data_IF_897818055982
#
_entry.id   IF_897818055982
#
_cell.length_a   1.000
_cell.length_b   1.000
_cell.length_c   1.000
_cell.angle_alpha   90.00
_cell.angle_beta   90.00
_cell.angle_gamma   90.00
#
_symmetry.space_group_name_H-M   'P 1'
#
loop_
_entity.id
_entity.type
_entity.pdbx_description
1 polymer ?
#
# COMPACT_ATOMS: atom_id res chain seq x y z
N UNK A 1 37.90 -17.15 -2.04
CA UNK A 1 36.98 -17.77 -3.28
C UNK A 1 37.61 -16.48 -4.40
N UNK A 2 38.31 -16.55 -5.43
CA UNK A 2 38.45 -15.44 -6.27
C UNK A 2 37.80 -15.27 -7.33
N UNK A 3 37.56 -13.89 -7.05
CA UNK A 3 36.31 -13.47 -8.07
C UNK A 3 36.77 -13.38 -9.57
N UNK A 4 35.83 -14.27 -10.46
CA UNK A 4 36.00 -14.40 -11.66
C UNK A 4 36.05 -13.46 -12.61
N UNK A 5 35.54 -12.09 -12.16
CA UNK A 5 35.48 -11.15 -13.10
C UNK A 5 37.18 -10.14 -13.03
N UNK A 6 37.63 -10.01 -11.53
CA UNK A 6 38.76 -9.70 -11.52
C UNK A 6 39.67 -10.00 -11.14
N UNK A 7 39.55 -12.07 -11.22
CA UNK A 7 40.69 -12.37 -11.10
C UNK A 7 41.70 -12.61 -9.99
N UNK A 8 42.21 -11.57 -9.71
CA UNK A 8 42.70 -11.55 -8.34
C UNK A 8 42.59 -10.55 -6.99
N UNK A 9 41.02 -10.84 -6.75
CA UNK A 9 40.45 -10.34 -5.61
C UNK A 9 39.74 -11.52 -5.37
N UNK A 10 40.23 -11.54 -3.70
CA UNK A 10 39.40 -12.46 -2.91
C UNK A 10 38.05 -12.05 -2.94
N UNK A 11 36.67 -13.07 -2.75
CA UNK A 11 35.68 -12.96 -2.26
C UNK A 11 35.64 -13.12 -1.01
N UNK A 12 34.91 -11.95 -0.35
CA UNK A 12 34.15 -11.62 1.04
C UNK A 12 33.11 -12.35 1.40
N UNK A 13 33.22 -13.49 2.62
CA UNK A 13 31.79 -13.48 2.99
C UNK A 13 30.99 -12.98 3.71
N UNK A 14 29.85 -12.70 3.18
CA UNK A 14 29.36 -12.18 4.13
C UNK A 14 27.60 -12.33 4.25
N UNK A 15 27.46 -12.29 5.81
CA UNK A 15 25.66 -12.38 5.90
C UNK A 15 24.74 -11.02 5.70
N UNK A 16 23.68 -11.20 4.93
CA UNK A 16 23.45 -10.43 4.28
C UNK A 16 22.24 -10.24 5.71
N UNK A 17 21.13 -8.70 5.80
CA UNK A 17 20.11 -8.49 6.20
C UNK A 17 18.87 -9.62 6.29
N UNK A 18 18.63 -10.63 5.43
CA UNK A 18 17.92 -11.54 5.17
C UNK A 18 18.55 -12.91 5.43
N UNK A 19 19.75 -12.87 6.23
CA UNK A 19 20.50 -13.85 7.05
C UNK A 19 20.56 -15.31 6.01
N UNK A 20 21.20 -14.91 4.86
CA UNK A 20 21.75 -15.35 3.71
C UNK A 20 23.07 -15.15 3.74
N UNK A 21 24.37 -15.98 3.65
CA UNK A 21 25.71 -16.45 3.62
C UNK A 21 25.53 -16.08 1.76
N UNK A 22 26.96 -14.75 1.62
CA UNK A 22 27.07 -14.72 0.17
C UNK A 22 28.52 -14.39 0.07
N UNK A 23 28.53 -14.69 -1.18
CA UNK A 23 30.29 -14.03 -1.11
C UNK A 23 30.00 -12.77 -2.38
N UNK A 24 30.94 -11.58 -1.33
CA UNK A 24 30.83 -10.37 -2.17
C UNK A 24 32.33 -9.97 -2.58
N UNK A 25 32.32 -9.47 -3.94
CA UNK A 25 33.45 -8.96 -4.29
C UNK A 25 33.92 -7.79 -4.23
N UNK A 26 34.94 -6.86 -3.30
CA UNK A 26 34.94 -5.91 -2.86
C UNK A 26 35.38 -4.68 -3.86
N UNK A 27 35.84 -5.44 -4.93
CA UNK A 27 35.99 -4.30 -5.88
C UNK A 27 35.15 -4.12 -6.86
N UNK A 28 34.04 -5.32 -7.33
CA UNK A 28 33.55 -5.04 -8.64
C UNK A 28 31.78 -4.98 -7.81
N UNK A 29 31.45 -5.11 -6.91
CA UNK A 29 30.72 -5.65 -6.08
C UNK A 29 29.39 -6.82 -6.49
N UNK A 30 30.33 -7.86 -7.48
CA UNK A 30 29.66 -8.85 -7.48
C UNK A 30 29.30 -9.87 -6.91
N UNK A 31 28.06 -10.30 -7.03
CA UNK A 31 28.16 -11.33 -5.48
C UNK A 31 27.34 -12.76 -6.05
N UNK A 32 28.65 -13.94 -5.12
CA UNK A 32 28.69 -14.96 -5.72
C UNK A 32 27.39 -16.25 -4.36
N UNK A 33 27.27 -17.01 -4.99
CA UNK A 33 26.20 -17.81 -4.11
C UNK A 33 26.36 -19.40 -4.09
N UNK A 34 26.49 -19.72 -3.20
CA UNK A 34 26.89 -21.55 -3.49
C UNK A 34 25.43 -22.09 -3.97
N UNK A 35 26.27 -23.64 -3.61
CA UNK A 35 24.35 -24.46 -4.00
C UNK A 35 24.09 -24.59 -2.59
N UNK A 36 22.65 -24.34 -2.42
CA UNK A 36 21.78 -24.02 -1.31
C UNK A 36 22.15 -22.54 -0.57
N UNK A 37 22.51 -21.90 -1.14
CA UNK A 37 22.39 -20.18 -0.66
C UNK A 37 21.31 -19.20 -1.88
N UNK A 38 21.85 -20.04 -2.91
CA UNK A 38 20.76 -19.22 -4.24
C UNK A 38 18.92 -20.02 -3.73
N UNK A 39 18.97 -20.89 -3.20
CA UNK A 39 17.46 -21.14 -2.50
C UNK A 39 16.71 -20.37 -1.76
N UNK A 40 18.22 -20.80 -0.72
CA UNK A 40 17.60 -19.09 0.37
C UNK A 40 17.15 -17.97 -0.25
N UNK A 41 18.00 -17.49 -0.88
CA UNK A 41 17.45 -16.27 -1.83
C UNK A 41 15.90 -16.04 -2.50
N UNK A 42 15.94 -17.22 -2.95
CA UNK A 42 14.24 -17.34 -3.50
C UNK A 42 13.44 -17.68 -2.85
N UNK A 43 13.64 -18.67 -1.85
CA UNK A 43 12.64 -18.13 -0.81
C UNK A 43 12.49 -17.17 -0.30
N UNK A 44 13.19 -16.90 0.06
CA UNK A 44 13.05 -14.76 0.81
C UNK A 44 12.09 -13.61 -0.70
N UNK A 45 12.59 -13.93 -1.61
CA UNK A 45 12.51 -13.47 -2.76
C UNK A 45 10.89 -13.72 -2.68
N UNK A 46 9.79 -15.15 -2.89
CA UNK A 46 8.79 -15.32 -2.90
C UNK A 46 8.22 -15.06 -1.84
N UNK A 47 8.51 -15.57 -0.64
CA UNK A 47 7.89 -14.79 0.50
C UNK A 47 7.74 -13.63 0.80
N UNK A 48 8.90 -12.75 0.12
CA UNK A 48 8.37 -10.85 -0.02
C UNK A 48 7.50 -10.21 -0.85
N UNK A 49 7.24 -11.28 -2.40
CA UNK A 49 5.93 -10.64 -3.15
C UNK A 49 4.39 -11.35 -2.14
N UNK A 50 4.53 -12.49 -1.71
CA UNK A 50 3.32 -12.81 -1.32
C UNK A 50 3.12 -11.80 -0.21
N UNK A 51 3.78 -11.33 0.87
CA UNK A 51 4.05 -9.88 2.32
C UNK A 51 3.30 -8.79 1.66
N UNK A 52 4.05 -8.42 0.40
CA UNK A 52 3.54 -7.42 -0.83
C UNK A 52 2.12 -7.54 -1.24
N UNK A 53 2.04 -8.59 -1.80
CA UNK A 53 0.46 -8.80 -1.87
C UNK A 53 -0.59 -8.88 -1.27
N UNK A 54 -0.56 -9.50 0.08
CA UNK A 54 -1.04 -9.28 1.55
C UNK A 54 -1.66 -7.91 1.98
N UNK A 55 -0.28 -6.78 2.11
CA UNK A 55 -0.57 -5.82 2.63
C UNK A 55 -1.28 -4.81 1.53
N UNK A 56 -0.67 -4.90 0.01
CA UNK A 56 -1.48 -3.89 -0.55
C UNK A 56 -3.03 -4.46 -1.07
N UNK A 57 -3.37 -5.54 -0.95
CA UNK A 57 -4.66 -6.23 -0.91
C UNK A 57 -5.42 -5.32 0.54
N UNK A 58 -4.45 -5.64 1.44
CA UNK A 58 -4.91 -5.18 2.95
C UNK A 58 -5.29 -3.76 2.84
N UNK A 59 -4.06 -2.71 2.29
CA UNK A 59 -4.56 -1.27 2.30
C UNK A 59 -5.35 -0.82 1.17
N UNK A 60 -5.36 -1.47 -0.11
CA UNK A 60 -6.30 -1.10 -1.20
C UNK A 60 -8.05 -0.96 -0.94
N UNK A 61 -8.18 -2.32 0.11
CA UNK A 61 -9.89 -2.20 0.60
C UNK A 61 -9.43 -0.91 1.69
N UNK A 62 -8.86 -0.95 2.45
CA UNK A 62 -9.18 0.22 3.10
C UNK A 62 -9.14 1.28 2.67
N UNK A 63 -8.68 1.88 1.63
CA UNK A 63 -8.59 2.89 0.85
C UNK A 63 -9.68 3.11 -0.32
N UNK A 64 -10.57 1.53 -1.11
CA UNK A 64 -11.93 2.25 -1.81
C UNK A 64 -13.00 2.11 -0.45
N UNK A 65 -12.65 1.71 0.88
CA UNK A 65 -13.93 2.08 1.97
C UNK A 65 -13.88 3.16 2.15
N UNK A 66 -12.43 4.28 2.51
CA UNK A 66 -12.26 5.58 2.46
C UNK A 66 -13.08 6.01 1.69
N UNK A 67 -12.69 6.16 0.17
CA UNK A 67 -13.48 7.02 -0.90
C UNK A 67 -15.00 6.54 -0.84
N UNK A 68 -15.08 5.10 -0.59
CA UNK A 68 -16.95 5.56 -0.36
C UNK A 68 -17.51 6.11 0.64
N UNK A 69 -16.90 5.69 1.49
CA UNK A 69 -17.26 6.30 2.69
C UNK A 69 -17.60 7.88 2.73
N UNK A 70 -16.87 9.00 1.91
CA UNK A 70 -16.49 10.24 1.61
C UNK A 70 -17.21 10.77 0.54
N UNK A 71 -17.54 9.55 -0.73
CA UNK A 71 -18.46 9.84 -1.27
C UNK A 71 -19.86 9.82 -1.07
N UNK A 72 -20.51 8.97 0.12
CA UNK A 72 -21.65 9.04 0.72
C UNK A 72 -21.82 9.63 2.05
N UNK A 73 -21.28 10.37 2.67
CA UNK A 73 -20.80 11.57 3.44
C UNK A 73 -21.27 13.15 2.43
N UNK A 74 -20.58 13.20 1.31
CA UNK A 74 -20.69 14.00 0.44
C UNK A 74 -22.04 13.96 -0.10
N UNK A 75 -22.94 12.78 -0.53
CA UNK A 75 -24.29 12.90 -0.84
C UNK A 75 -24.97 13.19 0.10
N UNK A 76 -24.73 12.61 1.01
CA UNK A 76 -25.59 13.02 2.12
C UNK A 76 -26.07 14.37 2.55
N UNK A 77 -24.82 14.96 2.51
CA UNK A 77 -24.50 16.47 3.13
C UNK A 77 -24.93 17.31 2.13
N UNK A 78 -25.14 17.09 0.26
CA UNK A 78 -26.17 17.32 -0.14
C UNK A 78 -27.39 17.54 0.05
N UNK A 79 -27.47 16.20 0.16
CA UNK A 79 -29.21 16.03 0.17
C UNK A 79 -29.63 16.47 1.52
N UNK A 80 -28.83 16.83 2.94
CA UNK A 80 -29.39 17.22 3.86
C UNK A 80 -29.55 18.90 3.35
N UNK A 81 -28.16 19.56 2.84
CA UNK A 81 -28.60 20.75 2.03
C UNK A 81 -30.14 21.27 1.36
N UNK A 82 -30.86 20.23 1.10
CA UNK A 82 -31.71 20.70 -0.21
C UNK A 82 -33.02 20.32 1.23
N UNK A 83 -32.70 19.34 2.36
CA UNK A 83 -33.77 19.66 3.46
C UNK A 83 -33.85 20.86 3.90
N UNK A 84 -33.34 21.93 3.97
CA UNK A 84 -32.97 22.99 4.42
C UNK A 84 -33.69 23.97 3.75
N UNK A 85 -33.98 24.14 2.41
CA UNK A 85 -34.40 25.28 1.66
C UNK A 85 -36.27 24.47 1.80
N UNK A 86 -36.53 23.52 1.76
CA UNK A 86 -37.89 22.87 1.53
C UNK A 86 -38.65 23.04 3.01
N UNK A 87 -37.55 23.53 4.08
CA UNK A 87 -38.30 23.62 5.34
C UNK A 87 -38.49 24.78 6.22
N UNK A 88 -37.94 25.83 5.19
CA UNK A 88 -38.06 27.14 4.98
C UNK A 88 -39.64 27.78 4.08
N UNK A 89 -39.43 27.13 2.99
CA UNK A 89 -40.50 27.12 2.04
C UNK A 89 -42.01 26.81 2.65
N UNK A 90 -41.80 25.11 3.28
CA UNK A 90 -43.00 24.84 3.88
C UNK A 90 -43.30 25.53 5.49
N UNK A 91 -42.40 25.98 6.14
CA UNK A 91 -43.01 26.64 7.56
C UNK A 91 -43.51 28.14 6.80
N UNK A 92 -43.33 28.62 5.72
CA UNK A 92 -43.76 29.94 5.11
C UNK A 92 -44.74 29.40 4.45
N UNK A 93 -44.99 28.56 3.83
CA UNK A 93 -46.24 28.04 3.15
C UNK A 93 -47.33 27.96 4.49
N UNK A 94 -46.95 27.36 5.52
CA UNK A 94 -48.32 26.89 6.61
C UNK A 94 -48.89 28.39 7.05
N UNK A 95 -47.53 29.47 7.41
CA UNK A 95 -47.74 30.56 8.16
C UNK A 95 -48.93 31.83 7.25
N UNK A 96 -48.23 31.50 5.81
CA UNK A 96 -49.35 31.86 4.63
C UNK A 96 -51.05 31.85 5.07
N UNK A 97 -50.75 30.40 4.88
CA UNK A 97 -52.23 29.48 4.67
C UNK A 97 -52.95 29.95 6.32
N UNK A 98 -52.30 29.95 6.98
CA UNK A 98 -52.92 30.44 8.76
C UNK A 98 -53.22 31.57 8.54
N UNK A 99 -52.82 32.60 7.41
CA UNK A 99 -53.49 33.97 7.58
C UNK A 99 -54.50 34.51 6.65
N UNK A 100 -54.89 33.33 5.57
CA UNK A 100 -55.53 33.13 4.55
C UNK A 100 -57.15 32.82 5.22
N UNK A 101 -56.87 32.36 6.37
CA UNK A 101 -58.50 31.74 6.80
C UNK A 101 -58.35 33.09 7.44
#
# INVERSE_FOLDING_TARGET
MKCPSCKDVELVEVLTTKGVMVDVCPQCNGVWLDKGELEKVQIYKEKSEELAEKEYARFSKIATQAKLDFENQREKAIQDIKVSRFEVINKLMREISRRLD
#
